data_IF_280413702857
#
_entry.id   IF_280413702857
#
_cell.length_a   1.000
_cell.length_b   1.000
_cell.length_c   1.000
_cell.angle_alpha   90.00
_cell.angle_beta   90.00
_cell.angle_gamma   90.00
#
_symmetry.space_group_name_H-M   'P 1'
#
loop_
_entity.id
_entity.type
_entity.pdbx_description
1 polymer ?
#
# COMPACT_ATOMS: atom_id res chain seq x y z
N UNK A 1 24.30 -13.76 25.69
CA UNK A 1 24.21 -12.88 24.60
C UNK A 1 23.29 -13.35 23.46
N UNK A 2 21.78 -12.99 23.78
CA UNK A 2 20.64 -13.48 22.41
C UNK A 2 20.61 -13.09 21.55
N UNK A 3 21.41 -13.14 20.14
CA UNK A 3 21.58 -12.50 19.45
C UNK A 3 19.99 -12.86 19.11
N UNK A 4 19.40 -11.59 18.79
CA UNK A 4 17.39 -11.13 18.16
C UNK A 4 17.98 -11.71 17.16
N UNK A 5 17.50 -13.38 16.63
CA UNK A 5 17.22 -13.46 14.89
C UNK A 5 16.20 -12.48 14.63
N UNK A 6 16.57 -11.94 13.51
CA UNK A 6 15.67 -11.40 12.52
C UNK A 6 14.54 -11.98 12.54
N UNK A 7 13.04 -12.09 13.08
CA UNK A 7 11.91 -13.11 12.72
C UNK A 7 11.62 -12.65 11.69
N UNK A 8 11.56 -13.30 10.67
CA UNK A 8 10.92 -13.01 9.69
C UNK A 8 9.38 -14.01 9.49
N UNK A 9 8.69 -13.44 10.19
CA UNK A 9 7.47 -13.84 9.73
C UNK A 9 7.39 -14.93 8.15
N UNK A 10 6.62 -16.13 8.35
CA UNK A 10 6.25 -16.98 7.59
C UNK A 10 5.08 -16.26 6.73
N UNK A 11 5.01 -15.85 5.50
CA UNK A 11 3.63 -15.24 4.99
C UNK A 11 3.54 -16.77 3.95
N UNK A 12 2.21 -17.16 3.98
CA UNK A 12 1.20 -18.01 3.85
C UNK A 12 0.43 -17.63 2.63
N UNK A 13 0.04 -17.80 1.50
CA UNK A 13 -1.33 -17.31 0.93
C UNK A 13 -2.15 -17.74 0.99
N UNK A 14 -3.04 -16.72 1.16
CA UNK A 14 -4.53 -17.63 1.66
C UNK A 14 -5.58 -17.49 0.04
N UNK A 15 -6.38 -18.06 0.29
CA UNK A 15 -7.44 -18.59 -0.73
C UNK A 15 -8.54 -17.55 -1.32
N UNK A 16 -8.75 -16.55 0.03
CA UNK A 16 -9.90 -15.85 0.07
C UNK A 16 -9.32 -14.64 1.25
N UNK A 17 -10.30 -13.68 1.48
CA UNK A 17 -10.12 -13.08 2.49
C UNK A 17 -10.35 -13.32 3.94
N UNK A 18 -11.79 -14.29 4.17
CA UNK A 18 -12.41 -14.69 4.56
C UNK A 18 -11.16 -15.86 5.59
N UNK A 19 -10.33 -16.54 4.63
CA UNK A 19 -9.35 -17.29 4.77
C UNK A 19 -8.06 -16.59 5.31
N UNK A 20 -7.61 -15.15 5.40
CA UNK A 20 -6.83 -14.13 5.78
C UNK A 20 -6.56 -14.52 7.59
N UNK A 21 -7.74 -15.03 8.46
CA UNK A 21 -7.61 -15.07 9.66
C UNK A 21 -7.19 -16.53 10.41
N UNK A 22 -7.70 -17.43 9.27
CA UNK A 22 -7.44 -19.11 9.72
C UNK A 22 -6.15 -19.20 9.90
N UNK A 23 -4.94 -18.96 11.08
CA UNK A 23 -4.05 -19.34 11.43
C UNK A 23 -4.33 -20.52 11.92
N UNK A 24 -3.01 -21.32 11.62
CA UNK A 24 -2.56 -22.61 12.04
C UNK A 24 -1.91 -22.37 13.41
N UNK A 25 -1.16 -21.57 13.03
CA UNK A 25 -0.35 -21.18 14.07
C UNK A 25 0.01 -19.65 14.37
N UNK A 26 0.01 -19.33 15.92
CA UNK A 26 0.32 -17.80 16.23
C UNK A 26 1.21 -16.97 15.64
N UNK A 27 2.49 -17.36 15.12
CA UNK A 27 3.56 -16.74 14.35
C UNK A 27 3.17 -16.61 13.14
N UNK A 28 2.20 -17.22 12.17
CA UNK A 28 2.45 -17.27 10.57
C UNK A 28 1.42 -15.54 10.30
N UNK A 29 1.28 -15.33 9.30
CA UNK A 29 0.97 -14.54 8.74
C UNK A 29 0.31 -14.67 7.46
N UNK A 30 -0.73 -14.66 6.55
CA UNK A 30 -1.49 -15.36 5.37
C UNK A 30 -1.82 -13.50 4.37
N UNK A 31 -1.45 -13.82 3.39
CA UNK A 31 -1.92 -13.14 2.43
C UNK A 31 -2.96 -13.51 1.74
N UNK A 32 -3.64 -12.43 0.81
CA UNK A 32 -4.18 -12.38 -1.04
C UNK A 32 -3.49 -11.17 -1.36
N UNK A 33 -3.90 -11.53 -3.00
CA UNK A 33 -3.06 -10.77 -3.91
C UNK A 33 -4.37 -10.37 -4.62
N UNK A 34 -4.50 -8.97 -5.60
CA UNK A 34 -5.17 -9.08 -6.34
C UNK A 34 -4.94 -7.69 -7.19
N UNK A 35 -6.26 -7.48 -8.09
CA UNK A 35 -5.63 -6.09 -9.04
C UNK A 35 -6.56 -5.46 -8.80
N UNK A 36 -6.67 -4.42 -8.68
CA UNK A 36 -7.60 -2.96 -8.75
C UNK A 36 -7.48 -2.17 -10.14
N UNK A 37 -8.63 -2.19 -10.72
CA UNK A 37 -8.62 -1.63 -12.25
C UNK A 37 -9.14 -0.28 -12.25
N UNK A 38 -8.24 0.86 -12.57
CA UNK A 38 -9.24 2.68 -12.25
C UNK A 38 -10.19 2.19 -13.29
N UNK A 39 -11.48 2.93 -13.23
CA UNK A 39 -12.04 3.18 -14.60
C UNK A 39 -11.97 4.60 -15.08
N UNK A 40 -12.12 4.09 -16.23
CA UNK A 40 -11.42 5.37 -17.30
C UNK A 40 -12.93 5.93 -17.36
N UNK A 41 -12.96 7.44 -16.65
CA UNK A 41 -14.48 8.16 -16.13
C UNK A 41 -13.97 9.03 -17.69
N UNK A 42 -13.56 9.18 -17.90
CA UNK A 42 -13.41 10.64 -18.88
C UNK A 42 -12.29 10.50 -20.32
N UNK A 43 -12.14 11.43 -20.93
CA UNK A 43 -11.25 11.68 -21.94
C UNK A 43 -9.67 11.76 -21.69
N UNK A 44 -9.33 11.83 -20.51
CA UNK A 44 -8.02 11.69 -19.74
C UNK A 44 -7.83 9.92 -19.81
N UNK A 45 -6.53 10.06 -20.67
CA UNK A 45 -5.61 8.65 -20.28
C UNK A 45 -4.92 8.75 -19.03
N UNK A 46 -5.16 7.46 -18.65
CA UNK A 46 -4.55 7.16 -17.28
C UNK A 46 -3.13 6.58 -17.53
N UNK A 47 -2.10 6.93 -16.28
CA UNK A 47 -0.68 6.71 -16.49
C UNK A 47 -0.79 5.28 -16.56
N UNK A 48 -1.33 5.02 -15.73
CA UNK A 48 -1.71 3.00 -14.79
C UNK A 48 -3.04 3.40 -14.94
N UNK A 49 -3.71 2.00 -15.56
CA UNK A 49 -4.94 1.84 -15.20
C UNK A 49 -5.06 0.61 -14.08
N UNK A 50 -4.00 -0.28 -13.83
CA UNK A 50 -3.69 -1.46 -13.14
C UNK A 50 -3.12 -1.18 -12.00
N UNK A 51 -3.02 -1.42 -10.82
CA UNK A 51 -2.37 -1.51 -9.60
C UNK A 51 -2.79 -2.84 -9.12
N UNK A 52 -1.76 -3.63 -9.02
CA UNK A 52 -1.67 -4.74 -8.00
C UNK A 52 -1.99 -4.53 -6.21
N UNK A 53 -1.95 -5.23 -5.39
CA UNK A 53 -2.68 -5.08 -3.63
C UNK A 53 -2.32 -6.37 -3.27
N UNK A 54 -2.03 -6.01 -2.19
CA UNK A 54 -1.36 -7.54 -1.40
C UNK A 54 -2.75 -7.14 0.23
N UNK A 55 -2.75 -7.66 0.76
CA UNK A 55 -3.79 -7.96 2.39
C UNK A 55 -3.04 -8.69 2.75
N UNK A 56 -2.66 -8.02 4.26
CA UNK A 56 -1.80 -9.54 4.74
C UNK A 56 -2.28 -8.98 6.40
N UNK A 57 -2.83 -10.48 6.81
CA UNK A 57 -2.90 -10.59 8.39
C UNK A 57 -2.19 -11.42 9.11
N UNK A 58 -1.39 -10.72 9.66
CA UNK A 58 -0.33 -11.38 10.91
C UNK A 58 -0.75 -11.42 12.36
N UNK A 59 -0.59 -12.80 12.73
CA UNK A 59 -0.80 -13.03 14.23
C UNK A 59 0.17 -12.20 15.25
N UNK A 60 1.37 -11.94 14.69
CA UNK A 60 2.30 -11.48 15.52
C UNK A 60 2.34 -10.37 16.50
N UNK A 61 2.96 -10.47 17.81
CA UNK A 61 3.17 -9.46 18.65
C UNK A 61 2.11 -8.64 19.18
N UNK A 62 0.88 -9.12 19.23
CA UNK A 62 -0.46 -8.43 19.63
C UNK A 62 -0.73 -9.30 20.75
N UNK A 63 -0.74 -8.91 22.06
CA UNK A 63 -1.93 -9.76 23.38
C UNK A 63 -3.29 -10.18 22.72
N UNK A 64 -3.76 -9.26 21.78
CA UNK A 64 -4.78 -8.90 21.06
C UNK A 64 -5.25 -9.64 19.50
N UNK A 65 -4.66 -10.48 19.29
CA UNK A 65 -4.68 -11.26 17.59
C UNK A 65 -4.18 -10.27 17.15
N UNK A 66 -4.42 -10.60 15.91
CA UNK A 66 -3.27 -10.52 14.47
C UNK A 66 -4.35 -9.03 14.13
N UNK A 67 -3.34 -8.20 12.72
CA UNK A 67 -4.17 -7.14 12.41
C UNK A 67 -3.79 -7.28 11.35
N UNK A 68 -4.67 -5.99 9.79
CA UNK A 68 -5.07 -6.09 8.85
C UNK A 68 -3.81 -5.40 8.27
N UNK A 69 -2.85 -5.44 7.50
CA UNK A 69 -1.92 -4.42 6.76
C UNK A 69 -2.68 -4.94 4.77
N UNK A 70 -2.67 -3.64 4.33
CA UNK A 70 -2.99 -3.22 3.16
C UNK A 70 -1.73 -2.82 2.49
N UNK A 71 -1.72 -3.50 1.13
CA UNK A 71 -0.19 -2.71 -0.01
C UNK A 71 -0.47 -2.38 -0.91
N UNK A 72 -0.58 -1.46 -1.47
CA UNK A 72 -0.39 -1.13 -3.15
C UNK A 72 1.21 -0.96 -3.72
N UNK A 73 1.27 -1.76 -4.96
CA UNK A 73 2.55 -1.76 -5.73
C UNK A 73 2.70 -0.68 -6.55
N UNK A 74 3.76 -0.14 -6.41
CA UNK A 74 3.99 1.32 -6.69
C UNK A 74 5.16 0.70 -7.92
N UNK A 75 4.67 0.83 -9.49
CA UNK A 75 5.37 0.72 -10.60
C UNK A 75 6.76 1.34 -10.38
N UNK A 76 7.98 0.75 -11.03
CA UNK A 76 8.93 1.24 -11.41
C UNK A 76 9.34 2.97 -12.34
N UNK A 77 8.16 3.02 -13.03
CA UNK A 77 7.88 4.23 -13.83
C UNK A 77 6.99 4.97 -12.92
N UNK A 78 6.74 4.99 -11.45
CA UNK A 78 6.21 6.18 -10.59
C UNK A 78 6.99 6.61 -10.65
N UNK A 79 6.75 8.50 -10.31
CA UNK A 79 7.73 8.92 -9.55
C UNK A 79 7.99 9.22 -8.25
N UNK A 80 7.45 8.04 -7.38
CA UNK A 80 7.38 7.95 -5.89
C UNK A 80 8.08 6.58 -6.09
N UNK A 81 8.43 5.91 -6.62
CA UNK A 81 8.93 4.25 -6.93
C UNK A 81 10.71 4.38 -6.19
N UNK A 82 10.60 3.68 -5.39
CA UNK A 82 11.59 3.58 -4.62
C UNK A 82 12.16 4.91 -3.26
N UNK A 83 11.38 6.25 -3.12
CA UNK A 83 11.33 6.67 -2.23
C UNK A 83 11.02 5.50 -0.66
N UNK A 84 11.81 6.55 0.14
CA UNK A 84 11.42 6.37 1.70
C UNK A 84 9.89 7.17 1.89
N UNK A 85 9.00 6.98 3.02
CA UNK A 85 7.96 7.09 3.79
C UNK A 85 8.12 8.91 3.67
N UNK A 86 9.55 9.28 4.47
CA UNK A 86 9.80 10.56 4.43
C UNK A 86 9.77 11.56 3.63
N UNK A 87 10.79 10.67 2.43
CA UNK A 87 10.47 11.55 1.14
C UNK A 87 8.93 11.62 0.49
N UNK A 88 8.08 10.51 0.42
CA UNK A 88 6.87 10.85 0.19
C UNK A 88 6.22 11.82 0.82
N UNK A 89 6.28 11.59 2.11
CA UNK A 89 5.49 12.91 2.44
C UNK A 89 5.54 14.08 2.69
N UNK A 90 7.34 14.77 1.89
CA UNK A 90 7.99 15.66 1.63
C UNK A 90 7.82 15.85 0.62
N UNK A 91 7.54 15.54 -0.46
CA UNK A 91 7.32 15.30 -2.11
C UNK A 91 6.08 15.49 -2.45
N UNK A 92 5.38 14.94 -1.74
CA UNK A 92 3.83 14.89 -1.56
C UNK A 92 2.98 15.64 -0.63
N UNK A 93 2.48 16.71 -0.45
CA UNK A 93 1.93 17.60 0.39
C UNK A 93 0.56 16.84 0.94
N UNK A 94 -0.37 16.06 -0.28
CA UNK A 94 -1.83 15.29 0.10
C UNK A 94 -1.23 14.17 0.79
N UNK A 95 -2.48 13.99 1.49
CA UNK A 95 -2.03 12.88 2.22
C UNK A 95 -2.88 11.74 1.34
N UNK A 96 -2.60 10.30 1.48
CA UNK A 96 -3.29 9.55 0.99
C UNK A 96 -4.56 9.02 1.54
N UNK A 97 -5.67 8.90 1.08
CA UNK A 97 -7.05 8.88 1.39
C UNK A 97 -7.16 7.43 2.14
N UNK A 98 -6.50 6.67 3.23
CA UNK A 98 -6.88 5.96 3.50
C UNK A 98 -7.46 5.90 5.18
N UNK A 99 -7.68 4.93 6.34
CA UNK A 99 -7.93 4.67 7.42
C UNK A 99 -6.55 4.97 8.36
N UNK A 100 -6.14 6.11 8.89
CA UNK A 100 -5.40 5.93 9.11
C UNK A 100 -4.37 7.05 8.28
N UNK A 101 -2.90 6.38 8.51
CA UNK A 101 -1.60 7.06 7.76
C UNK A 101 -1.21 5.90 7.16
N UNK A 102 0.06 6.46 5.99
CA UNK A 102 0.38 5.78 5.19
C UNK A 102 2.03 5.42 6.20
N UNK A 103 2.30 4.16 6.20
CA UNK A 103 3.36 3.64 7.06
C UNK A 103 4.34 2.75 6.46
N UNK A 104 3.97 2.48 5.55
CA UNK A 104 5.34 1.93 4.61
C UNK A 104 5.21 2.08 3.25
N UNK A 105 6.64 2.14 2.94
CA UNK A 105 7.43 2.21 2.05
C UNK A 105 8.46 1.58 1.09
N UNK A 106 8.25 0.50 0.89
CA UNK A 106 9.50 0.07 0.70
C UNK A 106 9.50 -1.41 0.04
N UNK A 107 10.62 -2.40 -0.30
CA UNK A 107 10.02 -3.55 -0.60
C UNK A 107 9.37 -4.49 -0.16
N UNK A 108 8.33 -5.20 -0.75
CA UNK A 108 7.76 -5.93 0.40
C UNK A 108 7.79 -7.21 -0.07
N UNK A 109 7.99 -8.30 -1.39
CA UNK A 109 8.96 -9.15 -1.71
C UNK A 109 7.60 -10.33 -1.23
N UNK A 110 6.53 -10.00 -1.75
CA UNK A 110 5.53 -11.05 -2.26
C UNK A 110 5.36 -11.59 -3.36
N UNK A 111 4.97 -13.06 -3.40
CA UNK A 111 4.95 -13.78 -4.35
C UNK A 111 3.44 -13.44 -4.90
N UNK A 112 3.13 -13.38 -6.40
CA UNK A 112 2.16 -13.15 -6.75
C UNK A 112 2.22 -13.86 -8.39
N UNK A 113 2.28 -15.32 -8.49
CA UNK A 113 2.34 -15.84 -10.19
C UNK A 113 4.15 -15.82 -10.06
N UNK A 114 4.02 -15.63 -11.74
CA UNK A 114 5.34 -15.35 -12.15
C UNK A 114 6.08 -14.18 -11.79
N UNK A 115 4.97 -13.16 -11.19
CA UNK A 115 5.90 -11.50 -11.37
C UNK A 115 5.98 -11.22 -9.56
N UNK A 116 6.68 -11.45 -8.87
CA UNK A 116 6.44 -10.83 -7.57
C UNK A 116 6.02 -9.30 -7.35
N UNK A 117 5.43 -9.57 -6.62
CA UNK A 117 5.42 -7.65 -5.73
C UNK A 117 6.37 -7.30 -5.37
N UNK A 118 7.15 -6.34 -5.40
CA UNK A 118 8.38 -5.46 -5.27
C UNK A 118 8.28 -4.20 -4.50
N UNK A 119 8.40 -3.28 -4.99
CA UNK A 119 8.09 -1.75 -3.78
C UNK A 119 6.37 -1.90 -3.84
N UNK A 120 6.03 -1.12 -2.78
CA UNK A 120 4.80 -1.23 -2.22
C UNK A 120 4.69 0.10 -1.11
N UNK A 121 3.54 0.77 -1.43
CA UNK A 121 3.25 1.85 -0.51
C UNK A 121 2.16 0.98 0.40
N UNK A 122 2.17 1.11 2.04
CA UNK A 122 1.15 0.42 2.68
C UNK A 122 0.73 1.19 3.97
N UNK A 123 0.27 0.75 4.71
CA UNK A 123 -0.71 1.50 5.72
C UNK A 123 -1.39 0.06 6.92
N UNK A 124 -1.64 0.27 7.81
CA UNK A 124 -1.96 -0.89 8.38
C UNK A 124 -3.56 -0.52 9.58
N UNK A 125 -4.27 -2.03 10.30
CA UNK A 125 -5.47 -1.29 10.71
C UNK A 125 -5.38 -2.20 12.32
N UNK A 126 -4.60 -1.42 13.10
CA UNK A 126 -4.29 -1.41 14.44
C UNK A 126 -5.56 -1.13 15.25
N UNK A 127 -6.33 -2.07 15.91
CA UNK A 127 -7.41 -2.19 15.79
C UNK A 127 -7.91 -1.56 16.94
N UNK A 128 -7.43 -0.97 18.25
CA UNK A 128 -7.83 0.27 18.95
C UNK A 128 -8.41 1.46 18.68
N UNK A 129 -8.22 1.76 17.84
CA UNK A 129 -8.69 3.19 17.02
C UNK A 129 -10.36 2.88 16.20
N UNK A 130 -10.74 1.76 16.00
CA UNK A 130 -11.87 0.84 15.05
C UNK A 130 -12.98 0.28 15.60
N UNK A 131 -14.12 0.88 15.62
CA UNK A 131 -15.25 0.94 16.45
C UNK A 131 -15.44 -1.06 15.29
N UNK A 132 -16.44 -1.65 16.45
CA UNK A 132 -16.95 -2.75 15.73
C UNK A 132 -17.32 -2.92 14.41
N UNK A 133 -18.03 -1.75 14.51
CA UNK A 133 -19.01 -1.66 12.77
C UNK A 133 -17.77 -1.51 11.77
N UNK A 134 -16.81 -1.08 11.94
CA UNK A 134 -15.70 -1.01 11.17
C UNK A 134 -15.64 -2.30 11.11
N UNK A 135 -14.91 -2.69 11.62
CA UNK A 135 -14.80 -4.68 12.05
C UNK A 135 -15.37 -5.60 11.25
N UNK A 136 -16.78 -5.52 11.26
CA UNK A 136 -17.45 -6.47 10.52
C UNK A 136 -17.64 -5.74 9.13
N UNK A 137 -17.36 -4.71 8.48
CA UNK A 137 -17.03 -3.90 7.15
C UNK A 137 -15.62 -4.45 6.79
N UNK A 138 -14.50 -4.88 7.98
CA UNK A 138 -13.14 -4.65 6.97
C UNK A 138 -12.46 -5.18 5.84
N UNK A 139 -13.38 -6.29 5.05
CA UNK A 139 -12.76 -6.34 3.83
C UNK A 139 -13.52 -4.80 2.46
N UNK A 140 -14.48 -4.54 2.75
CA UNK A 140 -14.97 -3.18 1.79
C UNK A 140 -14.27 -1.91 2.17
N UNK A 141 -14.05 -1.64 4.05
CA UNK A 141 -12.99 -0.73 4.15
C UNK A 141 -11.67 -0.84 3.78
N UNK A 142 -10.66 -1.89 4.16
CA UNK A 142 -9.83 -2.00 3.37
C UNK A 142 -9.51 -2.12 1.67
N UNK A 143 -11.00 -2.70 0.98
CA UNK A 143 -10.93 -2.46 -0.38
C UNK A 143 -11.08 -1.05 -1.15
N UNK A 144 -12.15 0.00 -0.21
CA UNK A 144 -12.20 1.39 -0.33
C UNK A 144 -11.11 1.92 0.12
N UNK A 145 -10.45 1.95 0.72
CA UNK A 145 -9.11 2.72 0.84
C UNK A 145 -7.75 1.98 -0.19
N UNK A 146 -7.78 0.83 -0.85
CA UNK A 146 -7.20 0.41 -1.82
C UNK A 146 -7.71 1.42 -2.97
N UNK A 147 -8.51 1.52 -3.14
CA UNK A 147 -8.99 1.74 -4.08
C UNK A 147 -9.17 3.35 -4.23
N UNK A 148 -8.62 4.35 -3.37
CA UNK A 148 -8.09 5.48 -2.68
C UNK A 148 -7.02 5.80 -3.04
N UNK A 149 -6.45 5.23 -2.93
CA UNK A 149 -4.69 4.75 -2.84
C UNK A 149 -3.94 4.60 -4.26
N UNK A 150 -4.88 3.25 -4.87
CA UNK A 150 -4.90 3.76 -6.60
C UNK A 150 -5.23 5.21 -6.89
N UNK A 151 -6.18 5.93 -6.71
CA UNK A 151 -6.63 6.92 -7.19
C UNK A 151 -5.89 8.15 -7.31
N UNK A 152 -4.88 7.97 -5.52
CA UNK A 152 -4.41 8.94 -5.32
C UNK A 152 -2.68 8.87 -6.13
N UNK A 153 -2.58 7.33 -6.76
CA UNK A 153 -1.23 7.18 -7.54
C UNK A 153 -1.05 7.71 -8.93
N UNK A 154 -2.29 7.28 -8.75
CA UNK A 154 -2.52 8.00 -10.42
C UNK A 154 -2.65 9.62 -10.37
N UNK A 155 -3.13 10.34 -9.69
CA UNK A 155 -3.28 11.60 -9.87
C UNK A 155 -1.88 12.31 -9.42
N UNK A 156 -0.80 11.06 -8.53
CA UNK A 156 0.55 11.72 -8.75
C UNK A 156 1.29 11.60 -9.93
N UNK A 157 0.88 10.75 -10.78
CA UNK A 157 1.69 10.45 -11.54
C UNK A 157 1.27 11.19 -13.03
N UNK A 158 0.24 11.79 -13.13
CA UNK A 158 -0.45 12.75 -13.94
C UNK A 158 0.23 13.82 -13.64
N UNK A 159 0.39 14.45 -12.28
CA UNK A 159 1.08 15.95 -11.99
C UNK A 159 2.63 15.61 -12.88
N UNK A 160 3.30 14.92 -12.78
CA UNK A 160 4.78 14.56 -12.96
C UNK A 160 4.52 14.70 -14.35
N UNK A 161 3.56 13.92 -15.15
CA UNK A 161 3.90 14.05 -16.64
C UNK A 161 3.46 15.61 -17.44
N UNK A 162 2.68 16.53 -16.15
CA UNK A 162 2.96 17.96 -16.93
C UNK A 162 3.56 19.23 -16.35
N UNK A 163 4.75 18.40 -15.73
CA UNK A 163 5.77 19.42 -15.53
C UNK A 163 6.74 19.55 -16.55
N UNK A 164 6.61 20.50 -17.14
CA UNK A 164 7.74 20.98 -18.37
C UNK A 164 9.18 20.55 -17.70
N UNK A 165 10.15 19.80 -18.28
CA UNK A 165 11.53 20.20 -17.57
C UNK A 165 12.00 21.84 -17.88
N UNK A 166 11.88 22.13 -18.31
CA UNK A 166 12.23 23.65 -19.28
C UNK A 166 11.10 24.52 -17.91
N UNK A 167 9.74 24.26 -17.52
CA UNK A 167 9.30 25.31 -16.54
C UNK A 167 9.49 24.84 -14.94
N UNK A 168 9.99 23.82 -14.79
CA UNK A 168 10.96 23.36 -13.53
C UNK A 168 12.10 24.22 -13.71
N UNK A 169 13.03 24.46 -14.32
CA UNK A 169 14.11 25.53 -14.49
C UNK A 169 13.67 27.05 -14.70
N UNK A 170 12.36 26.81 -14.54
CA UNK A 170 12.02 28.80 -14.23
C UNK A 170 11.63 28.56 -13.02
N UNK A 171 11.27 28.21 -12.36
CA UNK A 171 10.76 28.01 -11.11
C UNK A 171 11.40 28.21 -9.83
N UNK A 172 12.80 27.41 -10.20
CA UNK A 172 13.89 27.40 -9.33
C UNK A 172 14.61 29.11 -9.25
N UNK A 173 14.27 30.16 -10.46
CA UNK A 173 14.82 31.14 -10.75
C UNK A 173 13.86 32.17 -9.76
N UNK A 174 12.76 32.35 -9.67
CA UNK A 174 12.09 33.05 -8.99
C UNK A 174 11.86 32.76 -7.51
N UNK A 175 12.41 31.90 -6.94
CA UNK A 175 12.54 31.76 -5.62
C UNK A 175 13.69 31.94 -4.86
N UNK A 176 14.94 32.25 -5.67
CA UNK A 176 16.10 33.35 -5.16
C UNK A 176 16.18 34.65 -5.20
#
# INVERSE_FOLDING_TARGET
MITEREYHPVLVKAQSFSDLTNHDTPDDGRYITGVVRIPQVSTQELVHDTYRYVIIHGCRSSLRGGHYCAYVEVLDTHPIHGMDINSIHDWVREYVPVHGCLSFADDLDVEDGDKPIAYCIGWDYQSSRYRDSFMNNIENNIMDDICGATEWLEMVAKRQQFTCPTCDQHTDKIHT
#
